data_IF_988004761175
#
_entry.id   IF_988004761175
#
_cell.length_a   1.000
_cell.length_b   1.000
_cell.length_c   1.000
_cell.angle_alpha   90.00
_cell.angle_beta   90.00
_cell.angle_gamma   90.00
#
_symmetry.space_group_name_H-M   'P 1'
#
loop_
_entity.id
_entity.type
_entity.pdbx_description
1 polymer ?
#
# COMPACT_ATOMS: atom_id res chain seq x y z
N UNK A 1 13.17 10.89 27.19
CA UNK A 1 11.48 10.41 27.83
C UNK A 1 10.75 11.45 26.72
N UNK A 2 11.53 13.04 26.62
CA UNK A 2 10.28 13.52 25.76
C UNK A 2 9.93 13.12 24.39
N UNK A 3 10.83 12.35 23.90
CA UNK A 3 10.23 11.99 22.46
C UNK A 3 9.31 10.60 22.66
N UNK A 4 9.37 9.81 23.65
CA UNK A 4 8.29 8.61 23.93
C UNK A 4 6.60 9.53 24.37
N UNK A 5 6.73 10.49 24.93
CA UNK A 5 5.52 11.31 24.90
C UNK A 5 5.03 12.04 23.74
N UNK A 6 6.01 12.40 22.83
CA UNK A 6 5.64 13.45 21.91
C UNK A 6 5.21 12.42 20.88
N UNK A 7 5.71 10.93 20.38
CA UNK A 7 5.36 10.04 19.57
C UNK A 7 3.93 9.33 20.25
N UNK A 8 3.69 8.99 21.46
CA UNK A 8 2.50 8.47 22.22
C UNK A 8 1.01 10.16 21.63
N UNK A 9 1.82 11.27 21.89
CA UNK A 9 0.80 12.35 21.17
C UNK A 9 0.64 12.16 19.88
N UNK A 10 1.37 12.15 18.84
CA UNK A 10 1.39 12.28 17.61
C UNK A 10 0.54 11.04 17.18
N UNK A 11 0.54 9.44 17.80
CA UNK A 11 -0.15 8.62 17.55
C UNK A 11 -1.70 8.51 18.14
N UNK A 12 -1.84 9.04 18.75
CA UNK A 12 -3.56 9.60 19.78
C UNK A 12 -3.84 11.09 18.52
N UNK A 13 -3.32 11.71 18.37
CA UNK A 13 -3.83 13.01 17.58
C UNK A 13 -4.05 12.43 15.99
N UNK A 14 -3.36 11.10 15.71
CA UNK A 14 -3.20 10.38 14.41
C UNK A 14 -4.60 9.58 14.78
N UNK A 15 -4.95 9.37 15.72
CA UNK A 15 -6.04 8.25 15.63
C UNK A 15 -7.45 8.65 15.76
N UNK A 16 -7.13 9.84 16.55
CA UNK A 16 -8.22 11.35 16.85
C UNK A 16 -8.75 11.89 15.26
N UNK A 17 -7.45 12.23 14.65
CA UNK A 17 -8.12 13.07 12.87
C UNK A 17 -8.83 12.21 12.41
N UNK A 18 -8.57 10.44 12.44
CA UNK A 18 -8.66 9.63 11.48
C UNK A 18 -10.26 9.17 11.91
N UNK A 19 -10.19 9.39 13.05
CA UNK A 19 -11.96 8.88 13.38
C UNK A 19 -12.87 10.18 13.56
N UNK A 20 -12.07 11.35 13.58
CA UNK A 20 -13.12 12.51 13.69
C UNK A 20 -13.67 12.31 12.21
N UNK A 21 -12.86 12.33 11.20
CA UNK A 21 -12.88 12.77 9.55
C UNK A 21 -13.81 10.86 8.97
N UNK A 22 -13.95 10.17 9.90
CA UNK A 22 -14.81 9.14 9.82
C UNK A 22 -15.81 9.22 9.93
N UNK A 23 -15.95 9.66 11.40
CA UNK A 23 -17.12 10.02 11.88
C UNK A 23 -18.13 10.76 11.05
N UNK A 24 -17.40 11.75 10.67
CA UNK A 24 -17.61 12.93 9.64
C UNK A 24 -18.41 12.67 8.27
N UNK A 25 -17.44 11.92 7.51
CA UNK A 25 -17.54 11.45 6.18
C UNK A 25 -18.31 10.05 6.14
N UNK A 26 -18.29 9.21 7.37
CA UNK A 26 -18.63 7.74 7.00
C UNK A 26 -17.85 6.97 5.78
N UNK A 27 -16.49 7.57 5.74
CA UNK A 27 -15.91 6.81 4.68
C UNK A 27 -14.49 6.38 5.23
N UNK A 28 -14.28 5.11 4.89
CA UNK A 28 -13.17 4.69 6.13
C UNK A 28 -11.84 5.10 4.99
N UNK A 29 -11.98 5.19 3.97
CA UNK A 29 -11.16 5.76 2.85
C UNK A 29 -11.13 7.24 2.92
N UNK A 30 -11.85 7.89 3.68
CA UNK A 30 -11.60 9.73 3.31
C UNK A 30 -9.82 10.13 3.50
N UNK A 31 -9.62 10.74 2.57
CA UNK A 31 -8.20 11.08 2.05
C UNK A 31 -7.67 11.90 3.14
N UNK A 32 -8.56 12.77 3.51
CA UNK A 32 -7.66 13.42 5.03
C UNK A 32 -6.93 12.70 5.79
N UNK A 33 -8.10 11.99 6.88
CA UNK A 33 -8.19 10.69 7.87
C UNK A 33 -6.93 9.69 7.05
N UNK A 34 -6.76 9.23 6.27
CA UNK A 34 -5.37 8.37 5.96
C UNK A 34 -4.33 8.85 5.88
N UNK A 35 -4.15 10.16 5.01
CA UNK A 35 -2.44 10.91 5.61
C UNK A 35 -2.64 11.14 6.97
N UNK A 36 -3.66 11.61 7.60
CA UNK A 36 -2.97 12.47 9.17
C UNK A 36 -2.55 10.64 9.68
N UNK A 37 -3.09 9.68 9.53
CA UNK A 37 -2.98 8.75 10.06
C UNK A 37 -1.57 7.69 9.98
N UNK A 38 -1.31 7.96 8.46
CA UNK A 38 -0.08 7.98 7.78
C UNK A 38 0.89 8.66 7.95
N UNK A 39 1.05 9.72 8.11
CA UNK A 39 2.10 11.20 8.06
C UNK A 39 2.13 11.38 9.21
N UNK A 40 1.00 11.78 10.46
CA UNK A 40 0.78 12.15 11.80
C UNK A 40 1.45 10.68 12.93
N UNK A 41 1.25 9.46 12.32
CA UNK A 41 0.99 8.23 12.98
C UNK A 41 2.44 7.54 12.48
N UNK A 42 3.27 8.13 11.68
CA UNK A 42 4.60 7.62 10.77
C UNK A 42 5.58 8.64 11.88
N UNK A 43 4.70 9.78 11.92
CA UNK A 43 5.95 10.38 12.82
C UNK A 43 5.55 10.37 14.35
N UNK A 44 4.61 10.08 14.93
CA UNK A 44 4.58 8.90 16.17
C UNK A 44 5.12 8.21 16.38
N UNK A 45 5.54 7.09 15.46
CA UNK A 45 6.05 5.79 15.19
C UNK A 45 7.84 6.39 15.05
N UNK A 46 8.28 7.27 14.46
CA UNK A 46 10.05 7.29 14.68
C UNK A 46 9.73 8.42 15.46
N UNK A 47 9.20 8.99 16.00
CA UNK A 47 9.48 9.69 17.48
C UNK A 47 9.85 8.08 18.44
N UNK A 48 9.14 7.42 18.72
CA UNK A 48 9.56 6.59 19.36
C UNK A 48 11.10 5.82 19.37
N UNK A 49 11.88 6.14 18.50
CA UNK A 49 13.50 5.85 18.48
C UNK A 49 14.07 4.92 18.84
N UNK A 50 13.47 3.59 18.61
CA UNK A 50 13.13 2.29 19.02
C UNK A 50 14.99 1.61 18.33
N UNK A 51 15.92 2.72 17.37
CA UNK A 51 16.66 2.11 17.07
C UNK A 51 17.95 2.98 17.97
N UNK A 52 19.50 3.02 18.03
CA UNK A 52 20.68 3.85 18.39
C UNK A 52 20.98 4.83 16.99
N UNK A 53 20.48 4.69 15.99
CA UNK A 53 21.01 5.38 15.15
C UNK A 53 19.85 6.32 14.73
N UNK A 54 18.86 6.52 15.49
CA UNK A 54 17.54 7.70 15.26
C UNK A 54 18.57 8.53 16.37
N UNK A 55 18.65 9.84 15.88
CA UNK A 55 18.90 11.32 16.56
C UNK A 55 18.09 12.27 16.76
N UNK A 56 18.14 12.86 17.23
CA UNK A 56 17.02 13.39 17.78
C UNK A 56 16.94 14.91 16.65
N UNK A 57 15.99 15.08 16.58
CA UNK A 57 15.26 15.97 15.17
C UNK A 57 15.84 17.29 14.78
N UNK A 58 15.53 17.94 14.01
CA UNK A 58 16.41 19.73 14.24
C UNK A 58 14.94 20.29 14.27
N UNK A 59 15.12 21.32 14.82
CA UNK A 59 13.80 22.34 14.58
C UNK A 59 13.39 22.92 13.41
N UNK A 60 14.11 22.81 12.33
CA UNK A 60 14.05 22.56 10.92
C UNK A 60 12.95 21.11 10.50
N UNK A 61 13.67 19.87 11.05
CA UNK A 61 12.79 19.40 10.71
C UNK A 61 11.25 19.11 10.78
N UNK A 62 11.12 19.60 12.28
CA UNK A 62 9.88 19.63 12.91
C UNK A 62 8.97 20.25 12.19
N UNK A 63 9.39 22.06 11.81
CA UNK A 63 8.68 23.19 10.99
C UNK A 63 8.89 22.67 9.84
N UNK A 64 9.15 21.82 8.89
CA UNK A 64 9.01 21.19 7.71
C UNK A 64 8.10 20.20 7.53
N UNK A 65 8.00 19.38 8.35
CA UNK A 65 6.83 18.58 8.92
C UNK A 65 5.39 18.98 8.97
N UNK A 66 5.26 20.01 10.27
CA UNK A 66 4.04 20.80 9.48
C UNK A 66 4.34 21.73 9.11
N UNK A 67 4.46 22.27 7.98
CA UNK A 67 4.38 22.84 7.06
C UNK A 67 3.69 21.44 5.71
N UNK A 68 4.45 20.69 5.79
CA UNK A 68 3.67 19.96 5.04
C UNK A 68 2.49 19.11 5.75
N UNK A 69 2.54 18.94 6.69
CA UNK A 69 0.67 18.72 7.03
C UNK A 69 -0.55 19.93 6.82
N UNK A 70 0.09 20.92 7.34
CA UNK A 70 -0.35 22.44 7.32
C UNK A 70 -1.18 22.65 5.75
N UNK A 71 -0.11 22.87 4.59
CA UNK A 71 -0.34 22.47 3.27
C UNK A 71 -1.18 21.86 2.73
N UNK A 72 -1.04 20.39 2.97
CA UNK A 72 -1.99 19.20 2.87
C UNK A 72 -3.39 19.54 3.43
N UNK A 73 -3.72 20.13 4.43
CA UNK A 73 -5.02 20.52 5.15
C UNK A 73 -5.34 21.69 4.43
N UNK A 74 -4.72 22.44 4.04
CA UNK A 74 -5.16 23.75 3.91
C UNK A 74 -5.05 23.97 2.29
N UNK A 75 -4.79 22.84 1.09
CA UNK A 75 -4.69 22.40 0.10
C UNK A 75 -6.74 21.36 -0.56
N UNK A 76 -6.56 20.55 0.75
CA UNK A 76 -7.73 19.62 1.12
C UNK A 76 -9.28 20.56 1.42
N UNK A 77 -8.97 21.50 2.18
CA UNK A 77 -10.17 22.43 2.22
C UNK A 77 -10.30 23.89 1.41
N UNK A 78 -8.84 23.94 0.79
CA UNK A 78 -9.35 25.04 -0.74
C UNK A 78 -10.44 23.47 -1.78
N UNK A 79 -9.74 22.53 -1.67
CA UNK A 79 -10.77 21.85 -2.85
C UNK A 79 -12.11 21.72 -1.89
N UNK A 80 -12.40 21.23 -1.27
CA UNK A 80 -13.54 21.23 -0.70
C UNK A 80 -14.51 22.59 -0.37
N UNK A 81 -13.80 23.43 -0.39
CA UNK A 81 -14.82 24.86 -0.74
C UNK A 81 -14.86 25.22 -1.93
N UNK A 82 -14.03 24.75 -3.04
CA UNK A 82 -14.38 25.19 -4.21
C UNK A 82 -15.09 24.38 -5.01
N UNK A 83 -14.82 22.36 -4.46
CA UNK A 83 -15.76 21.35 -5.37
C UNK A 83 -17.74 21.77 -5.24
N UNK A 84 -17.98 23.15 -4.51
CA UNK A 84 -19.35 23.39 -4.15
C UNK A 84 -19.84 22.08 -3.60
N UNK A 85 -21.28 22.04 -3.24
CA UNK A 85 -21.63 20.78 -2.34
C UNK A 85 -21.38 19.64 -3.62
N UNK A 86 -20.84 18.92 -4.37
CA UNK A 86 -20.39 18.43 -5.31
C UNK A 86 -19.37 17.54 -4.31
N UNK A 87 -19.23 17.75 -3.24
CA UNK A 87 -18.85 16.63 -1.81
C UNK A 87 -19.86 15.60 -2.27
N UNK A 88 -19.22 14.61 -2.99
CA UNK A 88 -20.11 13.62 -2.52
C UNK A 88 -20.36 12.74 -1.61
N UNK A 89 -21.45 13.06 -1.54
CA UNK A 89 -22.46 12.15 -0.99
C UNK A 89 -22.62 10.65 -1.52
N UNK A 90 -21.29 10.88 -1.46
CA UNK A 90 -21.82 8.76 -1.66
C UNK A 90 -22.13 7.91 -1.10
N UNK A 91 -24.10 7.93 -1.18
CA UNK A 91 -24.73 7.95 -0.59
C UNK A 91 -26.22 7.86 -1.17
N UNK A 92 -26.19 7.64 -2.00
CA UNK A 92 -27.77 7.72 -2.85
C UNK A 92 -27.64 7.41 -4.67
N UNK A 93 -28.29 7.04 -4.65
CA UNK A 93 -29.61 6.36 -5.81
C UNK A 93 -28.10 6.64 -7.03
N UNK A 94 -27.45 6.71 -7.37
CA UNK A 94 -26.56 7.21 -8.31
C UNK A 94 -25.51 5.77 -8.76
N UNK A 95 -25.51 5.08 -7.93
CA UNK A 95 -24.80 3.72 -8.48
C UNK A 95 -25.49 3.10 -9.31
N UNK A 96 -26.79 2.87 -9.52
CA UNK A 96 -27.36 1.82 -10.12
C UNK A 96 -27.76 2.82 -11.67
N UNK A 97 -27.61 3.65 -11.41
CA UNK A 97 -27.75 4.15 -13.06
C UNK A 97 -26.28 4.10 -13.44
N UNK A 98 -25.42 4.68 -13.14
CA UNK A 98 -23.94 4.73 -13.49
C UNK A 98 -23.65 2.80 -13.51
N UNK A 99 -24.26 1.54 -13.31
CA UNK A 99 -23.71 0.61 -13.09
C UNK A 99 -24.35 0.27 -15.11
N UNK A 100 -25.74 0.92 -14.94
CA UNK A 100 -26.57 0.56 -16.32
C UNK A 100 -25.00 0.98 -17.42
N UNK A 101 -24.91 2.27 -16.98
CA UNK A 101 -23.84 2.62 -18.22
C UNK A 101 -22.47 1.85 -18.73
N UNK A 102 -22.10 0.79 -17.71
CA UNK A 102 -20.76 0.31 -17.42
C UNK A 102 -21.09 -1.20 -17.71
N UNK A 103 -22.48 -1.77 -18.27
CA UNK A 103 -22.58 -3.18 -18.30
C UNK A 103 -22.00 -3.29 -19.97
N UNK A 104 -22.19 -2.26 -20.73
CA UNK A 104 -21.86 -2.55 -22.22
C UNK A 104 -19.90 -2.87 -22.23
N UNK A 105 -19.43 -2.41 -21.12
CA UNK A 105 -17.85 -2.86 -21.19
C UNK A 105 -17.45 -3.87 -20.20
N UNK A 106 -18.45 -4.73 -20.03
CA UNK A 106 -17.97 -5.71 -19.29
C UNK A 106 -16.98 -6.93 -19.91
N UNK A 107 -17.36 -7.28 -21.16
CA UNK A 107 -16.78 -8.02 -22.38
C UNK A 107 -15.28 -7.59 -22.36
N UNK A 108 -14.67 -5.84 -22.43
CA UNK A 108 -13.76 -5.46 -22.79
C UNK A 108 -12.79 -5.21 -21.43
N UNK A 109 -14.02 -5.47 -20.13
CA UNK A 109 -13.19 -5.59 -18.72
C UNK A 109 -12.66 -7.25 -18.54
N UNK A 110 -12.62 -7.36 -18.98
CA UNK A 110 -12.77 -9.04 -18.67
C UNK A 110 -11.50 -9.45 -20.17
N UNK A 111 -11.79 -9.12 -21.12
CA UNK A 111 -10.79 -9.26 -22.08
C UNK A 111 -9.38 -8.47 -21.45
N UNK A 112 -9.69 -7.01 -21.13
CA UNK A 112 -8.12 -6.63 -20.70
C UNK A 112 -7.79 -7.14 -19.43
N UNK A 113 -8.40 -7.77 -18.87
CA UNK A 113 -7.91 -8.52 -16.67
C UNK A 113 -6.98 -10.26 -17.40
N UNK A 114 -8.02 -10.90 -18.28
CA UNK A 114 -7.16 -12.14 -18.37
C UNK A 114 -6.18 -11.72 -19.87
N UNK A 115 -6.29 -10.60 -20.88
CA UNK A 115 -5.10 -10.30 -21.58
C UNK A 115 -3.62 -10.29 -20.61
N UNK A 116 -3.97 -9.22 -19.40
CA UNK A 116 -3.09 -8.98 -18.88
C UNK A 116 -2.65 -9.60 -18.18
N UNK A 117 -3.09 -10.84 -17.57
CA UNK A 117 -2.74 -11.81 -16.88
C UNK A 117 -1.37 -12.60 -17.82
N UNK A 118 -2.04 -12.75 -18.61
CA UNK A 118 -1.49 -14.22 -20.14
C UNK A 118 -0.16 -13.30 -20.07
N UNK A 119 -0.17 -12.04 -20.47
CA UNK A 119 1.21 -11.05 -20.73
C UNK A 119 1.62 -11.18 -19.80
N UNK A 120 1.21 -10.93 -17.92
CA UNK A 120 2.37 -10.98 -16.99
C UNK A 120 2.74 -12.39 -16.61
N UNK A 121 2.12 -13.35 -16.81
CA UNK A 121 2.49 -14.80 -17.25
C UNK A 121 3.77 -15.34 -17.76
N UNK A 122 3.39 -14.92 -19.01
CA UNK A 122 4.41 -15.16 -20.19
C UNK A 122 5.67 -14.14 -20.31
N UNK A 123 5.80 -12.82 -19.42
CA UNK A 123 6.97 -12.19 -19.12
C UNK A 123 7.26 -12.61 -17.94
N UNK A 124 6.97 -13.34 -17.06
CA UNK A 124 7.67 -13.61 -15.56
C UNK A 124 8.23 -15.16 -16.05
N UNK A 125 7.57 -16.09 -16.83
CA UNK A 125 8.04 -17.13 -17.73
C UNK A 125 9.34 -17.03 -18.29
N UNK A 126 9.13 -16.09 -18.84
CA UNK A 126 10.64 -15.55 -19.47
C UNK A 126 11.39 -15.04 -18.56
N UNK A 127 11.27 -14.25 -17.81
CA UNK A 127 12.39 -14.33 -16.75
C UNK A 127 13.04 -14.71 -16.12
N UNK A 128 12.24 -15.89 -15.84
CA UNK A 128 12.25 -17.09 -15.10
C UNK A 128 13.16 -17.99 -15.55
N UNK A 129 12.86 -18.08 -17.13
CA UNK A 129 14.32 -19.02 -17.99
C UNK A 129 15.50 -18.06 -17.63
N UNK A 130 15.19 -16.59 -18.31
CA UNK A 130 16.32 -16.30 -18.65
C UNK A 130 17.19 -16.28 -17.58
N UNK A 131 16.56 -15.45 -16.32
CA UNK A 131 17.23 -15.87 -15.17
C UNK A 131 18.33 -17.34 -14.36
N UNK A 132 17.57 -18.24 -14.81
CA UNK A 132 17.43 -19.45 -14.32
C UNK A 132 17.29 -19.88 -13.36
N UNK A 133 16.34 -19.21 -12.19
CA UNK A 133 16.31 -19.46 -11.42
C UNK A 133 14.58 -18.99 -11.25
N UNK A 134 13.52 -19.21 -10.21
CA UNK A 134 12.68 -18.69 -9.11
C UNK A 134 12.98 -18.36 -8.05
N UNK A 135 12.31 -16.99 -7.44
CA UNK A 135 12.82 -16.61 -5.75
C UNK A 135 12.66 -17.28 -5.42
N UNK A 136 11.48 -17.46 -5.10
CA UNK A 136 10.68 -18.77 -3.95
C UNK A 136 11.31 -19.80 -4.22
N UNK A 137 11.63 -20.64 -5.03
CA UNK A 137 12.41 -21.95 -5.10
C UNK A 137 13.70 -21.67 -4.73
N UNK A 138 15.04 -20.59 -4.39
CA UNK A 138 16.11 -20.33 -4.79
C UNK A 138 16.04 -20.18 -3.04
N UNK A 139 16.51 -21.24 -2.35
CA UNK A 139 16.97 -21.50 -0.59
C UNK A 139 18.19 -20.77 -0.23
N UNK A 140 18.67 -19.76 0.56
CA UNK A 140 19.82 -19.66 1.09
C UNK A 140 20.93 -18.45 0.15
N UNK A 141 20.49 -17.74 -0.68
CA UNK A 141 20.69 -16.82 -1.32
C UNK A 141 20.22 -15.58 -1.32
N UNK A 142 21.22 -14.43 -0.01
CA UNK A 142 20.34 -13.47 0.40
C UNK A 142 20.15 -12.36 -0.68
N UNK A 143 18.81 -11.97 -1.14
CA UNK A 143 18.67 -10.80 -2.25
C UNK A 143 17.90 -11.03 -3.32
N UNK A 144 18.00 -12.36 -3.47
CA UNK A 144 17.72 -13.34 -5.19
C UNK A 144 16.55 -12.72 -5.89
N UNK A 145 15.56 -12.47 -4.34
CA UNK A 145 14.34 -11.53 -5.47
C UNK A 145 14.66 -9.97 -5.92
N UNK A 146 15.82 -9.64 -5.20
CA UNK A 146 15.97 -8.24 -5.83
C UNK A 146 16.39 -8.43 -7.18
N UNK A 147 17.93 -9.08 -7.40
CA UNK A 147 18.28 -9.22 -8.74
C UNK A 147 17.45 -9.89 -10.25
N UNK A 148 16.12 -10.35 -9.32
CA UNK A 148 14.98 -11.11 -10.52
C UNK A 148 14.26 -9.80 -11.24
N UNK A 149 14.98 -9.24 -12.47
CA UNK A 149 14.35 -8.41 -13.09
C UNK A 149 15.13 -8.73 -14.71
N UNK A 150 14.21 -8.67 -15.43
CA UNK A 150 14.74 -8.06 -16.79
C UNK A 150 14.05 -6.74 -17.03
N UNK A 151 14.77 -5.35 -17.23
CA UNK A 151 14.81 -4.28 -17.68
C UNK A 151 13.84 -4.22 -18.52
N UNK A 152 13.06 -3.61 -18.46
CA UNK A 152 11.76 -3.54 -19.18
C UNK A 152 10.88 -4.46 -19.45
N UNK A 153 10.96 -5.58 -19.59
CA UNK A 153 9.63 -6.73 -18.69
C UNK A 153 9.46 -6.91 -17.95
N UNK A 154 10.21 -6.70 -16.84
CA UNK A 154 9.68 -6.36 -15.50
C UNK A 154 8.22 -6.20 -15.20
N UNK A 155 8.07 -4.79 -15.93
CA UNK A 155 7.57 -3.85 -15.52
C UNK A 155 5.84 -4.70 -16.13
N UNK A 156 5.74 -5.13 -17.57
CA UNK A 156 4.88 -5.81 -17.07
C UNK A 156 4.31 -7.49 -16.81
N UNK A 157 5.98 -7.83 -16.13
CA UNK A 157 5.47 -8.85 -15.05
C UNK A 157 4.53 -8.49 -13.79
N UNK A 158 5.35 -6.84 -13.14
CA UNK A 158 4.62 -6.18 -12.06
C UNK A 158 3.08 -6.02 -12.45
N UNK A 159 2.66 -5.81 -13.73
CA UNK A 159 1.36 -5.38 -14.06
C UNK A 159 0.41 -6.43 -13.25
N UNK A 160 0.42 -7.33 -13.35
CA UNK A 160 -0.31 -8.56 -12.63
C UNK A 160 -1.38 -7.48 -11.41
N UNK A 161 -0.64 -6.66 -10.68
CA UNK A 161 -1.25 -6.54 -9.95
C UNK A 161 -2.57 -5.67 -9.55
N UNK A 162 -2.74 -5.20 -11.39
CA UNK A 162 -3.85 -4.63 -11.59
C UNK A 162 -4.95 -5.81 -11.85
N UNK A 163 -4.60 -6.90 -12.05
CA UNK A 163 -5.90 -7.81 -12.43
C UNK A 163 -6.88 -7.96 -11.62
N UNK A 164 -6.48 -8.25 -10.03
CA UNK A 164 -7.65 -8.33 -9.07
C UNK A 164 -8.10 -7.14 -9.08
N UNK A 165 -7.98 -6.05 -9.18
CA UNK A 165 -8.89 -4.55 -9.43
C UNK A 165 -9.72 -4.61 -10.72
N UNK A 166 -9.17 -5.08 -12.07
CA UNK A 166 -10.03 -5.67 -13.16
C UNK A 166 -11.46 -6.33 -12.92
N UNK A 167 -10.86 -7.68 -11.52
CA UNK A 167 -11.49 -8.93 -11.72
C UNK A 167 -13.20 -7.83 -10.91
N UNK A 168 -12.83 -7.54 -9.63
CA UNK A 168 -13.61 -6.47 -9.01
C UNK A 168 -14.92 -5.92 -9.81
N UNK A 169 -14.12 -5.18 -10.68
CA UNK A 169 -14.82 -3.94 -11.44
C UNK A 169 -16.33 -5.09 -12.51
N UNK A 170 -15.53 -6.45 -13.08
CA UNK A 170 -16.25 -6.95 -13.96
C UNK A 170 -17.19 -7.69 -13.18
N UNK A 171 -17.03 -8.39 -12.02
CA UNK A 171 -17.75 -8.87 -10.98
C UNK A 171 -18.96 -7.91 -10.13
N UNK A 172 -18.60 -6.62 -10.55
CA UNK A 172 -19.52 -5.98 -9.55
C UNK A 172 -20.31 -5.40 -11.08
N UNK A 173 -20.27 -5.41 -12.62
CA UNK A 173 -20.52 -4.61 -13.07
C UNK A 173 -21.78 -6.42 -13.83
N UNK A 174 -21.03 -7.20 -13.92
CA UNK A 174 -22.02 -8.42 -14.72
C UNK A 174 -22.48 -9.39 -13.86
N UNK A 175 -21.80 -9.36 -12.78
CA UNK A 175 -22.84 -10.20 -11.50
C UNK A 175 -22.28 -12.12 -11.80
N UNK A 176 -21.48 -12.43 -12.31
CA UNK A 176 -21.04 -14.02 -12.39
C UNK A 176 -21.64 -14.90 -12.97
N UNK A 177 -22.98 -14.51 -14.02
CA UNK A 177 -23.48 -15.24 -14.61
C UNK A 177 -22.57 -15.84 -16.19
N UNK A 178 -21.90 -16.04 -16.26
CA UNK A 178 -21.49 -17.12 -16.93
C UNK A 178 -20.35 -17.76 -16.26
N UNK A 179 -20.42 -19.07 -16.30
CA UNK A 179 -19.62 -20.07 -15.47
C UNK A 179 -18.03 -20.08 -16.64
N UNK A 180 -18.07 -20.02 -17.33
CA UNK A 180 -16.68 -19.77 -18.26
C UNK A 180 -15.82 -18.76 -17.93
N UNK A 181 -16.62 -17.24 -18.05
CA UNK A 181 -15.86 -16.39 -17.73
C UNK A 181 -15.24 -16.06 -16.16
N UNK A 182 -16.45 -16.78 -15.31
CA UNK A 182 -15.89 -16.69 -14.04
C UNK A 182 -14.40 -18.22 -13.74
N UNK A 183 -14.47 -18.53 -14.31
CA UNK A 183 -13.41 -19.55 -14.29
C UNK A 183 -11.64 -18.96 -15.14
N UNK A 184 -12.14 -18.47 -16.38
CA UNK A 184 -11.26 -17.29 -16.63
C UNK A 184 -10.73 -16.39 -15.91
N UNK A 185 -11.58 -15.99 -15.28
CA UNK A 185 -11.29 -14.70 -14.36
C UNK A 185 -10.53 -15.18 -12.81
N UNK A 186 -11.27 -16.16 -12.18
CA UNK A 186 -10.47 -16.86 -11.31
C UNK A 186 -9.22 -17.32 -10.99
N UNK A 187 -8.75 -18.03 -13.09
CA UNK A 187 -7.78 -18.35 -13.06
C UNK A 187 -6.44 -17.33 -13.33
N UNK A 188 -7.12 -15.86 -13.62
CA UNK A 188 -6.28 -14.82 -13.75
C UNK A 188 -5.89 -13.80 -12.95
N UNK A 189 -6.99 -14.15 -11.32
CA UNK A 189 -6.22 -13.68 -10.18
C UNK A 189 -5.76 -14.61 -9.50
N UNK A 190 -5.86 -15.96 -9.88
CA UNK A 190 -4.88 -17.07 -9.14
C UNK A 190 -3.42 -16.86 -9.66
N UNK A 191 -2.99 -16.49 -11.21
CA UNK A 191 -1.93 -15.63 -11.90
C UNK A 191 -1.22 -14.66 -10.95
N UNK A 192 -2.24 -13.88 -11.23
CA UNK A 192 -2.07 -12.32 -10.73
C UNK A 192 -1.42 -12.39 -9.05
N UNK A 193 -1.97 -13.27 -8.24
CA UNK A 193 -1.56 -13.59 -6.81
C UNK A 193 -0.42 -14.63 -7.14
N UNK A 194 0.04 -15.57 -7.99
CA UNK A 194 1.21 -16.35 -7.50
C UNK A 194 2.10 -15.95 -8.07
N UNK A 195 2.06 -15.19 -9.40
CA UNK A 195 3.41 -14.12 -9.66
C UNK A 195 4.23 -13.58 -8.71
N UNK A 196 3.87 -12.64 -7.65
CA UNK A 196 4.10 -11.94 -6.79
C UNK A 196 4.47 -12.75 -5.57
N UNK A 197 3.78 -14.14 -5.60
CA UNK A 197 4.39 -15.05 -4.10
C UNK A 197 5.33 -15.50 -4.91
N UNK A 198 5.86 -16.26 -6.07
CA UNK A 198 6.93 -16.93 -6.74
C UNK A 198 7.99 -15.46 -6.68
N UNK A 199 7.75 -14.78 -7.00
CA UNK A 199 8.79 -13.26 -6.95
C UNK A 199 8.86 -12.92 -5.56
N UNK A 200 8.55 -13.55 -4.46
CA UNK A 200 8.65 -13.29 -3.29
C UNK A 200 8.40 -11.74 -2.72
N UNK A 201 7.45 -10.79 -3.45
CA UNK A 201 7.26 -9.51 -3.44
C UNK A 201 6.10 -9.41 -3.26
N UNK A 202 6.10 -8.66 -1.65
CA UNK A 202 5.03 -8.65 -0.37
C UNK A 202 4.59 -7.29 -0.42
N UNK A 203 5.63 -6.25 -1.53
CA UNK A 203 4.71 -5.03 -1.89
C UNK A 203 3.64 -5.05 -3.05
N UNK A 204 3.95 -6.06 -3.82
CA UNK A 204 2.91 -6.62 -5.05
C UNK A 204 1.71 -6.58 -4.56
N UNK A 205 2.06 -8.04 -3.87
CA UNK A 205 0.92 -8.74 -3.24
C UNK A 205 0.07 -7.38 -2.25
N UNK A 206 0.97 -6.80 -2.02
CA UNK A 206 -0.17 -5.39 -1.10
C UNK A 206 -0.57 -4.50 -1.92
N UNK A 207 -0.40 -3.74 -2.56
CA UNK A 207 -0.78 -3.01 -3.45
C UNK A 207 -2.10 -3.74 -4.49
N UNK A 208 -1.93 -5.03 -5.16
CA UNK A 208 -2.63 -5.96 -5.75
C UNK A 208 -4.35 -5.79 -4.44
N UNK A 209 -3.80 -6.33 -3.81
CA UNK A 209 -5.15 -6.79 -2.34
C UNK A 209 -5.92 -4.87 -2.05
N UNK A 210 -4.96 -4.08 -2.16
CA UNK A 210 -5.58 -2.32 -1.95
C UNK A 210 -5.87 -2.09 -2.92
N UNK A 211 -5.39 -2.36 -3.99
CA UNK A 211 -5.68 -1.92 -5.28
C UNK A 211 -7.73 -2.29 -5.71
N UNK A 212 -7.61 -3.79 -5.14
CA UNK A 212 -8.75 -4.67 -5.34
C UNK A 212 -9.71 -3.92 -4.54
N UNK A 213 -9.40 -3.42 -3.23
CA UNK A 213 -10.28 -2.79 -1.89
C UNK A 213 -10.95 -2.04 -2.64
N UNK A 214 -10.41 -0.85 -2.82
CA UNK A 214 -10.24 0.65 -2.96
C UNK A 214 -11.41 0.60 -4.28
N UNK A 215 -11.07 -0.16 -5.32
CA UNK A 215 -11.81 -0.33 -6.51
C UNK A 215 -13.09 -1.43 -5.86
N UNK A 216 -13.51 -2.06 -5.05
CA UNK A 216 -14.49 -2.43 -4.22
C UNK A 216 -15.27 -1.43 -3.86
N UNK A 217 -14.45 -0.46 -2.96
CA UNK A 217 -15.32 0.24 -2.46
C UNK A 217 -15.76 1.50 -3.12
N UNK A 218 -15.03 1.27 -3.85
CA UNK A 218 -15.73 2.69 -5.05
C UNK A 218 -16.75 2.17 -5.90
N UNK A 219 -16.67 1.10 -6.31
CA UNK A 219 -17.83 0.24 -6.92
C UNK A 219 -18.85 -0.23 -5.97
N UNK A 220 -19.40 -0.77 -4.87
CA UNK A 220 -19.98 -1.23 -4.23
C UNK A 220 -19.81 0.40 -2.69
N UNK A 221 -20.78 0.64 -2.25
CA UNK A 221 -20.84 1.96 -1.75
C UNK A 221 -21.03 1.33 -0.12
N UNK A 222 -21.69 -0.12 -0.18
CA UNK A 222 -21.99 -0.39 1.16
C UNK A 222 -20.65 -1.21 1.36
N UNK A 223 -19.74 -1.00 2.21
CA UNK A 223 -18.58 -1.95 2.72
C UNK A 223 -19.35 -2.79 3.90
N UNK A 224 -19.37 -4.29 3.97
CA UNK A 224 -19.47 -5.03 5.11
C UNK A 224 -18.16 -4.82 6.10
N UNK A 225 -17.62 -4.29 6.92
CA UNK A 225 -16.77 -3.99 7.69
C UNK A 225 -16.13 -5.59 8.03
N UNK A 226 -16.53 -6.16 8.46
CA UNK A 226 -16.65 -7.33 8.10
C UNK A 226 -15.44 -8.32 6.69
N UNK A 227 -15.59 -8.06 5.83
CA UNK A 227 -14.82 -8.53 4.81
C UNK A 227 -13.40 -7.40 4.69
N UNK A 228 -13.39 -6.31 5.32
CA UNK A 228 -12.45 -5.45 5.53
C UNK A 228 -11.20 -5.90 6.40
N UNK A 229 -12.18 -6.62 7.58
CA UNK A 229 -11.35 -7.00 8.79
C UNK A 229 -10.52 -8.17 8.09
N UNK A 230 -11.39 -9.31 7.66
CA UNK A 230 -10.78 -10.44 7.02
C UNK A 230 -9.91 -9.91 5.81
N UNK A 231 -9.76 -9.32 4.88
CA UNK A 231 -9.04 -8.92 4.11
C UNK A 231 -7.66 -8.13 5.04
N UNK A 232 -7.86 -7.69 5.76
CA UNK A 232 -6.54 -7.27 6.50
C UNK A 232 -5.70 -7.95 7.28
N UNK A 233 -6.49 -8.79 8.31
CA UNK A 233 -6.41 -10.31 8.57
C UNK A 233 -5.30 -11.05 7.66
N UNK A 234 -5.93 -11.67 6.60
CA UNK A 234 -5.40 -11.95 5.40
C UNK A 234 -4.40 -11.75 4.98
N UNK A 235 -3.86 -10.17 5.16
CA UNK A 235 -2.63 -9.61 4.25
C UNK A 235 -1.68 -9.74 5.50
N UNK A 236 -1.95 -9.41 6.80
CA UNK A 236 -1.07 -9.46 7.71
C UNK A 236 -0.56 -10.82 8.28
N UNK A 237 -1.11 -12.15 7.64
CA UNK A 237 -0.92 -13.31 7.93
C UNK A 237 0.11 -13.52 6.57
N UNK A 238 -0.27 -13.22 5.39
CA UNK A 238 0.34 -13.41 4.10
C UNK A 238 1.86 -12.32 4.30
N UNK A 239 1.89 -11.28 4.99
CA UNK A 239 3.27 -10.42 5.29
C UNK A 239 4.14 -11.34 5.95
N UNK A 240 3.22 -12.09 7.03
CA UNK A 240 4.26 -12.73 7.85
C UNK A 240 4.97 -13.88 7.37
N UNK A 241 4.01 -14.71 6.72
CA UNK A 241 4.63 -15.88 5.74
C UNK A 241 5.47 -15.85 4.89
N UNK A 242 5.33 -14.63 3.84
CA UNK A 242 6.43 -13.84 3.15
C UNK A 242 7.67 -13.67 3.65
N UNK A 243 7.72 -12.64 5.04
CA UNK A 243 8.94 -12.17 6.01
C UNK A 243 9.27 -13.73 6.55
N UNK A 244 8.59 -14.85 6.97
CA UNK A 244 9.54 -16.09 7.19
C UNK A 244 9.88 -16.66 5.99
N UNK A 245 9.32 -16.64 4.75
CA UNK A 245 9.90 -17.26 3.94
C UNK A 245 11.54 -16.67 3.46
N UNK A 246 11.60 -15.66 3.36
CA UNK A 246 12.17 -14.88 2.86
C UNK A 246 14.05 -14.70 3.46
N UNK A 247 13.79 -15.67 4.73
CA UNK A 247 14.31 -16.08 5.55
C UNK A 247 15.74 -15.03 6.11
N UNK A 248 15.05 -13.72 6.32
CA UNK A 248 16.24 -13.11 6.95
C UNK A 248 16.19 -13.49 8.48
N UNK A 249 17.43 -13.70 8.56
CA UNK A 249 18.09 -13.62 10.35
C UNK A 249 17.52 -11.81 10.92
N UNK A 250 16.76 -12.63 11.67
CA UNK A 250 16.05 -11.51 12.58
C UNK A 250 17.03 -11.07 13.52
N UNK A 251 18.58 -11.34 13.17
CA UNK A 251 19.84 -11.09 14.35
C UNK A 251 20.03 -9.53 13.37
N UNK A 252 20.12 -10.00 12.12
CA UNK A 252 20.61 -9.07 11.19
C UNK A 252 20.15 -7.41 11.22
N UNK A 253 19.15 -7.49 11.10
CA UNK A 253 18.09 -6.70 10.70
C UNK A 253 18.47 -5.86 12.19
N UNK A 254 18.12 -6.27 13.47
CA UNK A 254 18.32 -5.75 14.38
C UNK A 254 19.57 -4.82 14.82
N UNK A 255 20.71 -6.00 14.29
CA UNK A 255 22.44 -5.46 14.06
C UNK A 255 22.51 -4.55 13.48
N UNK A 256 22.08 -4.33 12.43
CA UNK A 256 22.65 -3.54 11.14
C UNK A 256 21.48 -1.77 11.80
N UNK A 257 21.05 -2.19 12.23
CA UNK A 257 19.87 -0.84 12.30
C UNK A 257 19.79 -0.74 14.30
N UNK A 258 20.69 -1.49 14.72
CA UNK A 258 21.52 -1.18 16.12
C UNK A 258 19.70 -0.65 17.35
N UNK A 259 19.37 -1.90 17.28
CA UNK A 259 18.05 -1.57 17.56
C UNK A 259 18.23 -1.93 19.29
N UNK A 260 17.50 -0.56 20.07
CA UNK A 260 17.70 -1.02 21.45
C UNK A 260 16.81 -2.40 22.29
N UNK A 261 15.82 -2.79 21.33
CA UNK A 261 15.37 -4.11 21.56
C UNK A 261 15.46 -5.17 20.41
N UNK A 262 15.56 -6.56 20.90
CA UNK A 262 15.25 -7.29 19.86
C UNK A 262 14.04 -7.24 19.66
N UNK A 263 13.13 -7.45 18.73
CA UNK A 263 11.89 -7.29 18.08
C UNK A 263 12.18 -8.73 17.07
N UNK A 264 10.83 -8.98 16.98
CA UNK A 264 10.42 -9.96 15.84
C UNK A 264 10.62 -9.31 14.69
N UNK A 265 10.88 -9.77 13.27
CA UNK A 265 11.40 -9.03 12.17
C UNK A 265 10.37 -8.41 11.28
N UNK A 266 8.94 -9.17 11.64
CA UNK A 266 7.63 -8.32 11.30
C UNK A 266 7.34 -7.20 11.70
N UNK A 267 7.75 -7.13 13.21
CA UNK A 267 7.71 -5.29 14.11
C UNK A 267 8.76 -4.18 13.49
N UNK A 268 9.92 -5.45 13.47
CA UNK A 268 10.98 -4.50 13.32
C UNK A 268 11.25 -3.89 11.89
N UNK A 269 10.95 -4.53 10.70
CA UNK A 269 11.10 -4.53 9.32
C UNK A 269 9.92 -3.03 8.77
N UNK A 270 8.40 -3.21 9.52
CA UNK A 270 7.66 -1.85 9.44
C UNK A 270 8.06 -0.72 9.85
N UNK A 271 8.50 -0.96 11.34
CA UNK A 271 8.88 0.25 11.96
C UNK A 271 10.66 0.90 11.21
N UNK A 272 11.17 0.02 10.87
CA UNK A 272 12.60 0.95 10.00
C UNK A 272 11.76 1.19 8.94
N UNK A 273 11.14 0.53 7.87
CA UNK A 273 10.75 1.35 6.50
C UNK A 273 9.76 2.54 7.01
N UNK A 274 9.06 2.89 8.63
CA UNK A 274 8.29 4.24 8.27
C UNK A 274 9.45 5.21 9.41
N UNK A 275 10.28 4.49 10.08
CA UNK A 275 11.37 5.92 11.01
C UNK A 275 12.05 6.06 10.08
N UNK A 276 12.81 5.44 9.18
CA UNK A 276 13.92 6.15 8.78
C UNK A 276 13.46 7.05 7.56
N UNK A 277 12.32 7.30 7.02
CA UNK A 277 11.86 8.13 6.18
C UNK A 277 12.39 9.55 6.90
N UNK A 278 11.12 9.43 8.22
CA UNK A 278 11.65 10.59 8.96
C UNK A 278 13.13 11.30 9.40
N UNK A 279 13.81 10.08 9.79
CA UNK A 279 15.47 10.15 10.33
C UNK A 279 15.88 10.85 9.11
N UNK A 280 15.90 10.04 8.04
CA UNK A 280 16.34 10.63 6.53
C UNK A 280 15.99 11.96 6.30
N UNK A 281 14.52 12.32 6.47
CA UNK A 281 14.03 14.02 5.80
C UNK A 281 15.38 14.62 7.09
N UNK A 282 15.50 14.28 8.50
CA UNK A 282 16.30 14.84 9.30
C UNK A 282 17.74 15.35 8.73
N UNK A 283 18.56 14.10 8.27
CA UNK A 283 19.54 13.96 8.21
C UNK A 283 19.33 14.85 6.83
N UNK A 284 18.59 14.96 5.56
CA UNK A 284 18.76 15.85 4.98
C UNK A 284 18.19 17.79 5.18
N UNK A 285 17.47 17.59 6.06
CA UNK A 285 17.31 19.43 6.61
C UNK A 285 18.45 19.44 7.15
N UNK A 286 19.27 18.31 7.70
CA UNK A 286 20.60 19.14 8.46
C UNK A 286 21.90 19.47 7.55
N UNK A 287 21.77 18.40 6.33
CA UNK A 287 22.64 18.85 5.50
C UNK A 287 22.80 19.62 4.36
N UNK A 288 21.06 20.58 4.29
CA UNK A 288 20.92 21.38 3.33
C UNK A 288 22.22 22.70 3.64
N UNK A 289 23.00 22.83 2.89
CA UNK A 289 24.26 23.89 2.47
C UNK A 289 23.13 24.69 1.38
N UNK A 290 22.35 24.39 0.46
CA UNK A 290 22.12 25.51 -0.37
C UNK A 290 20.92 24.61 -0.89
N UNK A 291 19.57 25.94 -0.76
CA UNK A 291 18.11 25.54 -0.98
C UNK A 291 17.99 26.33 -2.42
N UNK A 292 17.23 25.14 -3.30
CA UNK A 292 17.21 25.28 -4.52
C UNK A 292 15.97 26.17 -5.44
N UNK A 293 15.06 26.23 -4.26
CA UNK A 293 13.31 26.99 -4.27
C UNK A 293 12.88 25.88 -5.23
N UNK A 294 13.17 24.26 -5.21
CA UNK A 294 12.61 23.94 -6.66
C UNK A 294 12.71 24.39 -7.76
N UNK A 295 13.59 24.92 -7.89
CA UNK A 295 14.65 24.84 -9.47
C UNK A 295 15.89 23.82 -9.69
#
# INVERSE_FOLDING_TARGET
RHYLLSGAGLLAAAVYLYASDYIRSGNLLHLRGIFALSFVGGQGLACMKLSYLSQAWSAGTWLGLLAAFAGFYLAFYYLEAFSGEASVRVGGHSGAVQRRGLESYAGTVFFCAVALAAVSAGCFAIEAVYMGYIPLLLHGVPHAYSYFHVTGLHYLTVSCVLVPALSVIYFCIEGGRSRGRLVCMLLADAAAVAIPLLCVSRSQLLFAVLLALITYMQMEHQLNPIYVVFALAGLIVLYILLTIARSHDTAYLNTVFEMKRHLPIFVTQPYIYVANNYDNFDCLVKGLVKHSWGM
#
